data_IF_412809769862
#
_entry.id   IF_412809769862
#
_cell.length_a   1.000
_cell.length_b   1.000
_cell.length_c   1.000
_cell.angle_alpha   90.00
_cell.angle_beta   90.00
_cell.angle_gamma   90.00
#
_symmetry.space_group_name_H-M   'P 1'
#
loop_
_entity.id
_entity.type
_entity.pdbx_description
1 polymer ?
#
# COMPACT_ATOMS: atom_id res chain seq x y z
N UNK A 1 -1.32 3.92 22.78
CA UNK A 1 -0.51 2.91 22.81
C UNK A 1 0.44 3.13 21.25
N UNK A 2 0.28 3.52 20.11
CA UNK A 2 0.95 4.04 18.53
C UNK A 2 1.64 5.08 18.88
N UNK A 3 1.55 5.51 20.01
CA UNK A 3 2.06 7.22 19.92
C UNK A 3 3.54 7.11 20.06
N UNK A 4 4.51 5.81 19.84
CA UNK A 4 5.49 5.51 19.55
C UNK A 4 5.99 5.42 18.29
N UNK A 5 5.11 5.21 17.13
CA UNK A 5 5.44 4.70 15.93
C UNK A 5 4.31 5.96 14.70
N UNK A 6 3.45 6.78 15.90
CA UNK A 6 2.81 7.91 14.88
C UNK A 6 2.70 9.14 15.88
N UNK A 7 4.01 9.90 16.59
CA UNK A 7 4.13 11.20 17.33
C UNK A 7 3.19 11.84 16.69
N UNK A 8 2.84 12.90 17.60
CA UNK A 8 2.29 13.87 17.41
C UNK A 8 0.28 13.64 16.77
N UNK A 9 -0.15 12.89 16.53
CA UNK A 9 -1.17 12.52 16.01
C UNK A 9 -2.42 12.75 17.26
N UNK A 10 -3.57 12.85 16.86
CA UNK A 10 -4.45 13.00 18.08
C UNK A 10 -5.00 11.32 18.07
N UNK A 11 -5.36 10.78 16.92
CA UNK A 11 -5.44 9.29 16.89
C UNK A 11 -4.47 8.25 16.52
N UNK A 12 -3.48 7.75 17.10
CA UNK A 12 -2.63 7.05 16.08
C UNK A 12 -3.12 5.95 16.26
N UNK A 13 -4.02 4.96 16.87
CA UNK A 13 -4.50 3.91 16.84
C UNK A 13 -5.03 4.01 15.57
N UNK A 14 -5.80 4.70 14.97
CA UNK A 14 -6.85 4.94 13.68
C UNK A 14 -5.55 4.54 12.70
N UNK A 15 -4.27 5.25 12.59
CA UNK A 15 -3.71 5.51 12.03
C UNK A 15 -3.05 4.23 11.40
N UNK A 16 -2.79 3.51 12.91
CA UNK A 16 -1.99 2.25 12.51
C UNK A 16 -2.77 0.99 12.39
N UNK A 17 -4.37 1.42 12.27
CA UNK A 17 -5.47 0.27 11.77
C UNK A 17 -5.26 0.66 10.18
N UNK A 18 -5.22 1.95 9.46
CA UNK A 18 -5.04 2.63 8.55
C UNK A 18 -4.14 1.88 7.66
N UNK A 19 -2.81 1.79 8.37
CA UNK A 19 -1.26 1.30 7.72
C UNK A 19 -1.67 -0.07 7.74
N UNK A 20 -2.12 -1.36 8.91
CA UNK A 20 -2.30 -2.30 8.97
C UNK A 20 -3.49 -2.43 7.64
N UNK A 21 -4.26 -2.68 7.49
CA UNK A 21 -5.20 -2.36 6.48
C UNK A 21 -5.20 -2.38 5.31
N UNK A 22 -3.94 -1.36 4.30
CA UNK A 22 -3.16 -1.09 3.60
C UNK A 22 -2.19 -1.86 3.30
N UNK A 23 -1.49 -2.71 4.35
CA UNK A 23 -0.19 -3.60 4.14
C UNK A 23 -0.67 -4.95 4.19
N UNK A 24 -2.07 -5.34 4.58
CA UNK A 24 -3.10 -6.31 4.69
C UNK A 24 -3.52 -6.51 2.90
N UNK A 25 -4.20 -5.32 2.62
CA UNK A 25 -3.93 -5.46 1.11
C UNK A 25 -3.18 -5.57 0.05
N UNK A 26 -2.41 -4.92 0.56
CA UNK A 26 -0.88 -5.22 -0.61
C UNK A 26 -0.28 -6.26 -0.22
N UNK A 27 -0.48 -7.13 0.67
CA UNK A 27 0.04 -8.55 0.81
C UNK A 27 -1.30 -9.32 -0.25
N UNK A 28 -2.06 -9.27 -0.06
CA UNK A 28 -3.05 -10.16 -0.56
C UNK A 28 -2.53 -10.02 -2.28
N UNK A 29 -2.34 -8.38 -2.35
CA UNK A 29 -2.19 -8.66 -4.10
C UNK A 29 -0.94 -8.91 -4.36
N UNK A 30 -0.18 -9.18 -3.60
CA UNK A 30 1.43 -10.00 -3.99
C UNK A 30 1.19 -11.42 -3.65
N UNK A 31 0.45 -12.22 -2.75
CA UNK A 31 -0.19 -13.42 -2.75
C UNK A 31 -0.97 -13.93 -4.18
N UNK A 32 -1.93 -12.74 -4.92
CA UNK A 32 -2.50 -13.06 -5.76
C UNK A 32 -1.80 -13.17 -6.93
N UNK A 33 -0.44 -12.40 -7.26
CA UNK A 33 1.08 -12.57 -8.18
C UNK A 33 1.15 -13.89 -8.02
N UNK A 34 1.52 -14.27 -6.70
CA UNK A 34 2.09 -15.45 -6.20
C UNK A 34 1.31 -16.82 -7.27
N UNK A 35 0.14 -16.73 -6.85
CA UNK A 35 -0.64 -17.81 -7.08
C UNK A 35 -1.32 -17.65 -8.59
N UNK A 36 -0.52 -16.85 -9.17
CA UNK A 36 -1.10 -16.38 -11.06
C UNK A 36 -0.14 -16.07 -11.38
N UNK A 37 1.67 -16.43 -10.83
CA UNK A 37 2.77 -16.70 -11.85
C UNK A 37 3.72 -17.53 -11.12
N UNK A 38 4.42 -18.88 -12.35
CA UNK A 38 5.99 -19.52 -11.70
C UNK A 38 6.72 -18.50 -11.48
N UNK A 39 6.66 -17.08 -12.13
CA UNK A 39 7.96 -16.29 -12.42
C UNK A 39 8.54 -16.14 -10.64
N UNK A 40 8.94 -15.98 -10.41
CA UNK A 40 10.19 -16.05 -8.54
C UNK A 40 10.19 -14.19 -8.96
N UNK A 41 10.76 -13.94 -9.78
CA UNK A 41 10.90 -12.28 -10.11
C UNK A 41 9.28 -11.75 -9.94
N UNK A 42 8.91 -12.15 -10.81
CA UNK A 42 7.34 -10.84 -10.43
C UNK A 42 7.20 -11.14 -9.59
N UNK A 43 7.08 -12.51 -7.98
CA UNK A 43 6.47 -12.43 -6.83
C UNK A 43 7.36 -11.47 -6.18
N UNK A 44 8.99 -11.50 -6.58
CA UNK A 44 9.84 -10.36 -6.04
C UNK A 44 9.65 -9.17 -5.95
N UNK A 45 8.72 -8.82 -7.36
CA UNK A 45 8.68 -7.30 -7.42
C UNK A 45 7.76 -6.69 -6.43
N UNK A 46 6.56 -7.84 -6.78
CA UNK A 46 5.51 -7.60 -5.78
C UNK A 46 5.84 -7.12 -4.76
N UNK A 47 6.39 -7.91 -3.73
CA UNK A 47 6.99 -8.16 -2.37
C UNK A 47 7.71 -6.83 -1.88
N UNK A 48 8.62 -6.45 -3.13
CA UNK A 48 9.19 -5.24 -2.92
C UNK A 48 8.54 -3.98 -3.08
N UNK A 49 7.36 -4.13 -3.57
CA UNK A 49 6.36 -2.92 -3.97
C UNK A 49 6.05 -2.83 -2.80
N UNK A 50 5.38 -3.98 -1.99
CA UNK A 50 4.61 -3.66 -1.04
C UNK A 50 5.41 -3.72 0.42
N UNK A 51 6.58 -4.37 0.27
CA UNK A 51 7.58 -3.48 1.67
C UNK A 51 7.49 -1.72 1.42
N UNK A 52 8.25 -1.59 -0.08
CA UNK A 52 8.34 -0.15 -0.17
C UNK A 52 7.67 0.80 0.43
N UNK A 53 5.66 0.79 -0.11
CA UNK A 53 4.77 1.31 0.02
C UNK A 53 4.26 1.19 1.71
N UNK A 54 4.92 0.21 2.41
CA UNK A 54 4.67 0.34 4.02
C UNK A 54 5.76 0.99 4.87
N UNK A 55 6.97 1.47 4.21
CA UNK A 55 8.08 2.32 4.53
C UNK A 55 7.61 3.87 4.41
N UNK A 56 6.94 4.00 2.83
CA UNK A 56 6.62 5.55 2.48
C UNK A 56 5.85 5.63 3.38
N UNK A 57 4.50 5.13 3.38
CA UNK A 57 3.56 5.37 4.22
C UNK A 57 3.61 5.37 6.17
N UNK A 58 4.42 4.62 6.83
CA UNK A 58 4.78 5.10 7.83
C UNK A 58 5.46 5.88 7.95
N UNK A 59 6.70 6.18 6.91
CA UNK A 59 7.76 7.21 7.13
C UNK A 59 6.87 8.65 7.13
N UNK A 60 6.00 9.33 5.92
CA UNK A 60 5.62 9.79 5.56
C UNK A 60 4.09 10.46 6.93
N UNK A 61 3.72 9.54 7.47
CA UNK A 61 2.80 9.55 8.57
C UNK A 61 3.43 10.27 9.86
N UNK A 62 4.94 9.90 10.00
CA UNK A 62 5.51 10.10 11.34
C UNK A 62 6.38 11.14 10.65
N UNK A 63 6.05 12.24 9.91
CA UNK A 63 6.82 13.12 9.46
C UNK A 63 7.75 13.30 8.99
N UNK A 64 8.57 11.60 9.43
CA UNK A 64 10.05 12.22 8.27
C UNK A 64 10.49 12.30 7.19
N UNK A 65 9.33 12.50 5.96
CA UNK A 65 9.48 12.34 4.85
C UNK A 65 8.16 13.55 4.37
N UNK A 66 8.86 14.26 3.50
CA UNK A 66 8.27 15.28 2.39
C UNK A 66 7.63 14.93 1.41
N UNK A 67 6.95 16.42 0.96
CA UNK A 67 5.31 15.76 0.05
C UNK A 67 6.52 15.29 -1.17
N UNK A 68 7.80 15.26 -1.52
CA UNK A 68 8.21 14.19 -2.55
C UNK A 68 7.74 13.03 -2.73
N UNK A 69 8.04 12.78 -1.07
CA UNK A 69 7.83 11.31 -0.85
C UNK A 69 6.35 10.74 -1.12
N UNK A 70 5.40 11.47 -0.82
CA UNK A 70 3.89 11.20 -0.62
C UNK A 70 3.64 10.70 -2.31
N UNK A 71 4.72 11.49 -3.52
CA UNK A 71 4.46 11.41 -4.90
C UNK A 71 5.19 9.85 -5.38
N UNK A 72 6.47 9.45 -4.23
CA UNK A 72 6.92 8.42 -5.04
C UNK A 72 6.02 7.13 -4.45
N UNK A 73 5.20 7.41 -3.28
CA UNK A 73 4.34 6.45 -2.84
C UNK A 73 2.95 6.01 -3.76
N UNK A 74 2.51 7.21 -4.09
CA UNK A 74 1.39 6.93 -5.27
C UNK A 74 2.12 6.34 -6.51
N UNK A 75 3.41 6.50 -7.42
CA UNK A 75 3.49 6.00 -7.59
C UNK A 75 4.30 3.99 -7.84
N UNK A 76 4.38 3.66 -6.21
CA UNK A 76 4.79 2.37 -6.16
C UNK A 76 3.26 1.73 -5.68
N UNK A 77 2.59 2.28 -5.59
CA UNK A 77 0.89 1.91 -5.24
C UNK A 77 0.66 1.57 -6.64
N UNK A 78 0.74 2.65 -7.66
CA UNK A 78 0.41 2.07 -9.23
C UNK A 78 0.90 1.14 -10.15
N UNK A 79 2.52 1.07 -9.53
CA UNK A 79 3.40 -0.19 -10.14
C UNK A 79 2.53 -1.48 -9.50
N UNK A 80 2.30 -1.43 -8.03
CA UNK A 80 1.34 -3.03 -7.48
C UNK A 80 0.24 -2.93 -8.40
N UNK A 81 -0.58 -2.29 -8.48
CA UNK A 81 -1.80 -2.31 -8.89
C UNK A 81 -1.42 -2.70 -10.76
N UNK A 82 -0.82 -2.42 -11.12
CA UNK A 82 -0.57 -2.46 -12.22
C UNK A 82 0.42 -3.63 -12.65
N UNK A 83 1.51 -4.19 -12.34
CA UNK A 83 1.72 -5.70 -11.85
C UNK A 83 0.80 -6.74 -11.49
N UNK A 84 -0.16 -6.38 -10.48
CA UNK A 84 -1.36 -7.31 -10.06
C UNK A 84 -2.15 -7.64 -11.00
N UNK A 85 -2.07 -6.66 -11.58
CA UNK A 85 -3.67 -6.51 -13.00
C UNK A 85 -3.16 -7.19 -14.20
N UNK A 86 -1.72 -7.15 -14.73
CA UNK A 86 -1.32 -8.10 -15.83
C UNK A 86 -0.84 -9.01 -15.50
N UNK A 87 -0.65 -9.75 -13.93
CA UNK A 87 -0.45 -11.12 -13.64
C UNK A 87 -1.97 -11.86 -14.02
N UNK A 88 -2.70 -10.97 -13.30
CA UNK A 88 -3.90 -11.50 -12.41
C UNK A 88 -4.83 -11.59 -13.96
N UNK A 89 -4.55 -10.97 -14.60
CA UNK A 89 -5.86 -10.93 -16.13
C UNK A 89 -4.56 -12.02 -17.19
N UNK A 90 -3.73 -12.38 -17.02
CA UNK A 90 -3.77 -13.90 -17.55
C UNK A 90 -4.47 -15.01 -16.50
N UNK A 91 -5.36 -15.14 -15.64
CA UNK A 91 -5.25 -15.71 -14.70
C UNK A 91 -6.79 -15.86 -14.93
N UNK A 92 -8.01 -17.33 -14.78
CA UNK A 92 -8.85 -17.53 -14.61
C UNK A 92 -9.64 -17.97 -13.37
N UNK A 93 -10.91 -17.43 -12.27
CA UNK A 93 -11.53 -17.83 -11.51
C UNK A 93 -11.41 -17.01 -10.50
N UNK A 94 -11.38 -17.35 -9.21
CA UNK A 94 -11.59 -16.98 -7.81
C UNK A 94 -10.40 -16.19 -7.42
N UNK A 95 -9.23 -15.99 -7.84
CA UNK A 95 -8.06 -15.54 -7.61
C UNK A 95 -8.39 -14.10 -8.18
N UNK A 96 -8.67 -14.23 -9.22
CA UNK A 96 -9.06 -12.81 -10.00
C UNK A 96 -9.99 -12.44 -9.26
N UNK A 97 -11.67 -12.46 -8.84
CA UNK A 97 -12.28 -11.81 -8.10
C UNK A 97 -11.41 -11.41 -6.61
N UNK A 98 -10.77 -12.41 -6.27
CA UNK A 98 -9.97 -11.43 -4.83
C UNK A 98 -9.41 -10.16 -5.18
N UNK A 99 -8.62 -10.64 -6.22
CA UNK A 99 -7.21 -9.58 -6.62
C UNK A 99 -7.69 -8.15 -7.54
N UNK A 100 -9.05 -8.11 -8.21
CA UNK A 100 -9.94 -7.15 -8.60
C UNK A 100 -10.67 -6.73 -6.98
N UNK A 101 -11.08 -7.17 -5.83
CA UNK A 101 -11.55 -6.67 -4.47
C UNK A 101 -10.29 -5.85 -3.91
N UNK A 102 -9.23 -6.85 -3.77
CA UNK A 102 -8.22 -6.35 -2.99
C UNK A 102 -7.48 -4.58 -3.78
N UNK A 103 -8.03 -4.59 -4.93
CA UNK A 103 -6.96 -3.70 -5.91
C UNK A 103 -8.29 -2.53 -5.25
N UNK A 104 -9.43 -2.46 -6.05
CA UNK A 104 -10.64 -1.55 -5.74
C UNK A 104 -10.43 -1.23 -3.75
N UNK A 105 -9.95 -1.91 -3.08
CA UNK A 105 -9.96 -1.53 -1.56
C UNK A 105 -8.72 -0.90 -1.36
N UNK A 106 -7.85 -1.23 -2.73
CA UNK A 106 -6.15 -0.63 -2.02
C UNK A 106 -6.21 0.95 -2.46
N UNK A 107 -7.13 0.89 -3.69
CA UNK A 107 -7.08 2.15 -4.33
C UNK A 107 -8.00 3.02 -3.65
N UNK A 108 -9.43 2.70 -2.84
CA UNK A 108 -9.90 3.56 -1.92
C UNK A 108 -8.97 3.98 -1.10
N UNK A 109 -8.17 2.79 -0.29
CA UNK A 109 -7.32 3.63 1.27
C UNK A 109 -6.16 4.18 0.44
N UNK A 110 -5.71 4.10 -0.58
CA UNK A 110 -4.85 5.16 -0.94
C UNK A 110 -5.15 6.60 -1.05
N UNK A 111 -6.51 6.72 -1.86
CA UNK A 111 -7.40 8.60 -1.77
C UNK A 111 -8.05 8.81 -0.55
N UNK A 112 -7.98 7.91 0.47
CA UNK A 112 -8.23 8.22 1.86
C UNK A 112 -6.75 8.62 2.45
N UNK A 113 -5.94 7.97 2.00
CA UNK A 113 -4.46 8.48 2.68
C UNK A 113 -4.33 10.09 2.03
N UNK A 114 -4.44 10.21 0.96
CA UNK A 114 -4.44 11.83 0.55
C UNK A 114 -4.54 13.15 1.15
N UNK A 115 -5.40 13.12 2.14
CA UNK A 115 -5.58 14.15 2.82
C UNK A 115 -4.81 14.13 4.41
N UNK A 116 -4.54 12.43 4.60
CA UNK A 116 -3.82 12.42 5.55
C UNK A 116 -2.17 12.82 5.34
N UNK A 117 -1.80 12.36 4.43
CA UNK A 117 -0.37 12.76 4.05
C UNK A 117 0.05 14.34 3.69
N UNK A 118 -1.57 15.00 2.97
CA UNK A 118 -1.26 16.50 2.92
C UNK A 118 -1.36 17.00 4.44
N UNK A 119 -1.71 16.50 5.49
CA UNK A 119 -1.57 16.95 7.10
C UNK A 119 -0.52 16.40 7.46
N UNK A 120 0.23 15.19 6.91
CA UNK A 120 1.69 14.81 7.50
C UNK A 120 2.84 15.57 7.38
N UNK A 121 2.29 16.37 5.57
CA UNK A 121 3.19 16.98 5.11
C UNK A 121 3.40 18.78 5.05
N UNK A 122 2.62 18.98 5.95
CA UNK A 122 1.94 20.90 6.70
C UNK A 122 2.44 20.78 7.95
N UNK A 123 2.05 19.63 8.70
CA UNK A 123 3.03 19.61 10.08
C UNK A 123 4.39 20.31 10.66
N UNK A 124 4.28 21.22 10.93
CA UNK A 124 5.78 21.89 11.16
C UNK A 124 6.95 20.49 12.17
#
# INVERSE_FOLDING_TARGET
MFDWLFPGWTAPGVLAAIVALRTLCNVGLTLAVRDATDSPSAVGVAAALTAVSLVLTVGVLRGAFGLQTSHAETVVQAALLVVTGVVVARGDGMGRRLAAVAGAVAVLLYLLSIPLFGEATVAP
#
